data_IF_081637554210
#
_entry.id   IF_081637554210
#
_cell.length_a   1.000
_cell.length_b   1.000
_cell.length_c   1.000
_cell.angle_alpha   90.00
_cell.angle_beta   90.00
_cell.angle_gamma   90.00
#
_symmetry.space_group_name_H-M   'P 1'
#
loop_
_entity.id
_entity.type
_entity.pdbx_description
1 polymer ?
#
# COMPACT_ATOMS: atom_id res chain seq x y z
N UNK A 1 -2.33 -18.88 29.08
CA UNK A 1 -2.72 -18.73 28.22
C UNK A 1 -2.88 -17.74 27.49
N UNK A 2 -3.01 -17.49 26.23
CA UNK A 2 -1.88 -16.39 25.24
C UNK A 2 -2.92 -14.77 25.32
N UNK A 3 -1.99 -13.48 25.15
CA UNK A 3 -2.67 -12.74 25.03
C UNK A 3 -3.74 -12.36 23.76
N UNK A 4 -4.82 -12.40 23.79
CA UNK A 4 -5.58 -12.04 22.86
C UNK A 4 -5.32 -10.83 22.51
N UNK A 5 -4.67 -10.43 21.91
CA UNK A 5 -4.59 -9.01 21.08
C UNK A 5 -6.19 -8.45 20.29
N UNK A 6 -6.59 -7.56 20.80
CA UNK A 6 -7.72 -6.92 20.11
C UNK A 6 -7.18 -6.50 19.01
N UNK A 7 -7.86 -6.94 17.85
CA UNK A 7 -7.70 -6.22 16.53
C UNK A 7 -9.16 -5.04 16.50
N UNK A 8 -8.20 -4.02 17.10
CA UNK A 8 -9.36 -2.72 16.74
C UNK A 8 -9.40 -2.18 15.38
N UNK A 9 -10.78 -2.88 14.92
CA UNK A 9 -10.91 -2.92 13.46
C UNK A 9 -12.11 -1.67 13.86
N UNK A 10 -12.13 -0.55 13.86
CA UNK A 10 -12.95 0.71 13.98
C UNK A 10 -12.67 1.20 12.68
N UNK A 11 -14.27 0.70 11.74
CA UNK A 11 -13.98 1.36 10.40
C UNK A 11 -14.71 3.06 10.73
N UNK A 12 -13.63 3.82 9.62
CA UNK A 12 -14.31 5.22 9.43
C UNK A 12 -13.62 5.58 8.03
N UNK A 13 -14.43 5.42 7.11
CA UNK A 13 -14.31 6.57 5.72
C UNK A 13 -14.05 5.54 4.80
N UNK A 14 -15.12 5.44 4.11
CA UNK A 14 -15.27 4.54 2.52
C UNK A 14 -14.18 5.40 1.29
N UNK A 15 -12.99 5.00 1.43
CA UNK A 15 -12.33 4.59 0.20
C UNK A 15 -11.39 3.69 0.58
N UNK A 16 -10.87 2.57 -0.12
CA UNK A 16 -11.39 1.02 0.24
C UNK A 16 -10.60 0.84 1.08
N UNK A 17 -10.64 -0.54 2.35
CA UNK A 17 -10.10 -0.69 3.40
C UNK A 17 -9.16 -1.82 2.53
N UNK A 18 -9.02 -2.05 1.11
CA UNK A 18 -8.38 -2.94 0.36
C UNK A 18 -7.06 -2.06 -0.52
N UNK A 19 -7.01 -0.94 -0.27
CA UNK A 19 -5.59 0.06 -0.61
C UNK A 19 -4.12 -0.99 -0.04
N UNK A 20 -4.29 -1.04 1.05
CA UNK A 20 -3.20 -1.98 1.57
C UNK A 20 -2.76 -3.15 1.20
N UNK A 21 -4.04 -3.76 1.08
CA UNK A 21 -3.75 -5.31 0.25
C UNK A 21 -3.72 -4.76 -0.96
N UNK A 22 -4.21 -4.18 -1.75
CA UNK A 22 -3.59 -3.97 -3.47
C UNK A 22 -2.31 -3.88 -3.75
N UNK A 23 -1.77 -2.98 -2.28
CA UNK A 23 -0.16 -2.53 -2.39
C UNK A 23 0.92 -3.78 -2.17
N UNK A 24 0.00 -4.64 -0.88
CA UNK A 24 0.55 -6.15 -0.83
C UNK A 24 0.91 -6.98 -1.90
N UNK A 25 -0.46 -7.43 -2.53
CA UNK A 25 -0.58 -7.74 -3.81
C UNK A 25 0.47 -7.52 -4.70
N UNK A 26 0.44 -5.97 -5.00
CA UNK A 26 1.79 -5.25 -6.23
C UNK A 26 2.86 -5.77 -5.98
N UNK A 27 3.53 -5.54 -4.51
CA UNK A 27 4.91 -6.01 -4.37
C UNK A 27 4.72 -7.32 -4.29
N UNK A 28 3.86 -8.65 -4.15
CA UNK A 28 4.40 -9.75 -4.20
C UNK A 28 3.93 -10.33 -5.64
N UNK A 29 2.97 -9.48 -6.47
CA UNK A 29 2.94 -9.48 -8.18
C UNK A 29 4.27 -9.04 -8.80
N UNK A 30 4.86 -8.07 -8.29
CA UNK A 30 6.16 -7.51 -8.97
C UNK A 30 7.34 -7.55 -8.42
N UNK A 31 7.39 -9.56 -7.75
CA UNK A 31 8.30 -9.59 -6.75
C UNK A 31 9.51 -8.75 -6.65
N UNK A 32 9.08 -7.66 -5.29
CA UNK A 32 9.61 -6.28 -5.05
C UNK A 32 9.78 -6.87 -3.54
N UNK A 33 10.67 -6.93 -2.84
CA UNK A 33 10.87 -6.26 -1.30
C UNK A 33 10.12 -4.68 -1.21
N UNK A 34 9.97 -4.56 -0.11
CA UNK A 34 9.65 -3.41 0.36
C UNK A 34 10.39 -2.35 0.50
N UNK A 35 11.64 -2.51 0.33
CA UNK A 35 12.53 -1.58 0.36
C UNK A 35 12.83 -1.53 -1.33
N UNK A 36 13.13 -1.98 -1.80
CA UNK A 36 12.79 -2.03 -3.45
C UNK A 36 11.66 -0.93 -4.18
N UNK A 37 10.65 -1.41 -3.33
CA UNK A 37 9.21 -0.30 -3.67
C UNK A 37 9.73 0.69 -3.38
N UNK A 38 9.82 0.88 -2.17
CA UNK A 38 9.98 2.38 -1.34
C UNK A 38 10.91 3.09 -2.17
N UNK A 39 12.09 2.32 -2.39
CA UNK A 39 13.54 3.12 -3.78
C UNK A 39 13.00 3.51 -5.38
N UNK A 40 12.39 2.93 -5.39
CA UNK A 40 11.46 3.14 -6.51
C UNK A 40 10.42 4.09 -6.57
N UNK A 41 9.74 4.23 -5.80
CA UNK A 41 8.89 5.16 -5.33
C UNK A 41 9.40 6.69 -5.24
N UNK A 42 10.71 6.78 -4.39
CA UNK A 42 11.09 7.88 -3.91
C UNK A 42 10.89 8.26 -2.77
N UNK A 43 10.13 7.65 -2.00
CA UNK A 43 9.39 8.07 -0.68
C UNK A 43 10.43 7.28 0.20
N UNK A 44 10.31 8.11 1.78
CA UNK A 44 10.85 7.74 2.90
C UNK A 44 10.33 6.10 3.44
N UNK A 45 10.99 5.60 4.05
CA UNK A 45 10.07 3.78 4.56
C UNK A 45 8.99 4.36 5.74
N UNK A 46 8.98 5.17 6.42
CA UNK A 46 7.74 5.41 7.51
C UNK A 46 6.63 5.84 6.65
N UNK A 47 5.93 6.68 5.50
CA UNK A 47 5.38 6.86 4.68
C UNK A 47 4.67 5.08 4.32
N UNK A 48 5.32 4.70 3.42
CA UNK A 48 4.25 3.72 3.00
C UNK A 48 3.96 2.64 4.48
N UNK A 49 4.79 2.45 5.61
CA UNK A 49 4.73 2.15 6.54
C UNK A 49 3.09 2.97 7.44
N UNK A 50 2.88 4.02 6.99
CA UNK A 50 1.54 4.44 7.22
C UNK A 50 0.44 4.06 6.55
N UNK A 51 1.07 3.74 5.27
CA UNK A 51 -0.25 3.02 4.35
C UNK A 51 -0.84 2.29 5.39
N UNK A 52 -0.11 1.26 4.84
CA UNK A 52 0.01 -0.38 5.36
C UNK A 52 -0.67 0.05 6.79
N UNK A 53 -0.14 0.24 7.80
CA UNK A 53 -0.49 -0.45 9.51
C UNK A 53 -1.26 0.93 9.32
N UNK A 54 -1.38 2.31 9.32
CA UNK A 54 -2.05 2.67 10.09
C UNK A 54 -2.96 3.44 9.41
N UNK A 55 -3.49 3.17 7.71
CA UNK A 55 -4.49 2.78 6.85
C UNK A 55 -4.63 4.53 6.75
N UNK A 56 -3.30 5.40 6.44
CA UNK A 56 -3.53 6.77 5.97
C UNK A 56 -3.04 6.36 4.13
N UNK A 57 -4.00 7.14 3.70
CA UNK A 57 -3.69 7.01 1.92
C UNK A 57 -2.92 7.60 1.71
N UNK A 58 -2.15 7.50 0.40
CA UNK A 58 -1.12 8.20 -0.36
C UNK A 58 -1.55 9.73 -0.82
N UNK A 59 -0.49 10.56 -0.83
CA UNK A 59 -1.32 11.76 -1.39
C UNK A 59 -1.13 11.71 -2.73
N UNK A 60 -2.16 12.41 -3.94
CA UNK A 60 -1.93 12.60 -5.06
C UNK A 60 -0.76 12.31 -5.88
N UNK A 61 0.05 12.98 -5.31
CA UNK A 61 1.85 12.83 -6.30
C UNK A 61 2.49 11.14 -5.61
N UNK A 62 2.09 10.72 -4.82
CA UNK A 62 2.40 9.28 -4.52
C UNK A 62 1.52 8.44 -5.10
N UNK A 63 0.07 8.47 -5.17
CA UNK A 63 -0.77 7.86 -5.63
C UNK A 63 -0.33 7.84 -7.48
N UNK A 64 -0.41 8.61 -8.07
CA UNK A 64 0.74 8.94 -9.33
C UNK A 64 1.36 8.23 -9.43
N UNK A 65 2.53 8.12 -8.71
CA UNK A 65 4.03 7.71 -8.86
C UNK A 65 3.69 5.63 -8.53
N UNK A 66 2.97 5.69 -7.50
CA UNK A 66 2.48 4.55 -7.44
C UNK A 66 1.97 3.55 -8.84
N UNK A 67 1.00 4.40 -9.76
CA UNK A 67 0.29 3.90 -10.71
C UNK A 67 0.97 3.87 -11.69
N UNK A 68 2.18 4.81 -12.43
CA UNK A 68 3.30 5.00 -13.18
C UNK A 68 4.11 3.57 -12.63
N UNK A 69 4.51 3.63 -11.62
CA UNK A 69 4.87 1.93 -11.38
C UNK A 69 4.53 1.09 -11.40
N UNK A 70 3.11 1.11 -11.33
CA UNK A 70 2.50 -0.51 -11.72
C UNK A 70 2.33 -0.41 -12.58
N UNK A 71 2.25 0.09 -13.84
CA UNK A 71 1.97 0.06 -14.93
C UNK A 71 2.79 -0.10 -15.78
N UNK A 72 4.18 -0.32 -15.23
CA UNK A 72 5.84 -0.53 -16.22
C UNK A 72 6.33 -2.11 -15.43
N UNK A 73 4.93 -2.68 -14.38
CA UNK A 73 4.92 -3.86 -14.41
C UNK A 73 3.73 -4.49 -14.91
N UNK A 74 3.13 -3.84 -15.76
CA UNK A 74 1.25 -4.15 -16.11
C UNK A 74 0.68 -4.76 -15.37
N UNK A 75 0.38 -4.27 -13.69
CA UNK A 75 -0.35 -4.17 -12.87
C UNK A 75 -1.14 -3.24 -12.25
N UNK A 76 -0.85 -2.13 -13.01
CA UNK A 76 -1.77 -0.46 -13.29
C UNK A 76 -3.36 -0.80 -12.73
N UNK A 77 -3.96 -2.17 -13.26
CA UNK A 77 -5.26 -2.92 -13.19
C UNK A 77 -5.76 -2.82 -11.40
N UNK A 78 -4.25 -3.38 -10.32
CA UNK A 78 -4.22 -3.35 -9.11
C UNK A 78 -5.14 -1.93 -8.05
N UNK A 79 -4.88 -0.58 -9.24
CA UNK A 79 -5.28 0.37 -8.19
C UNK A 79 -6.34 1.18 -9.41
N UNK A 80 -6.74 1.19 -10.41
CA UNK A 80 -7.91 1.96 -10.93
C UNK A 80 -9.02 1.47 -10.90
N UNK A 81 -9.57 1.41 -9.73
CA UNK A 81 -11.04 1.30 -9.26
C UNK A 81 -11.94 1.97 -9.21
#
# INVERSE_FOLDING_TARGET
>A
MPRQRIHHSRATQDYPDDFSRRLVRFKEAADLSWAELYRRLGVDPETPRRWRDKGVLPTGKHLTALLALADSFGLGHLFRE
#
